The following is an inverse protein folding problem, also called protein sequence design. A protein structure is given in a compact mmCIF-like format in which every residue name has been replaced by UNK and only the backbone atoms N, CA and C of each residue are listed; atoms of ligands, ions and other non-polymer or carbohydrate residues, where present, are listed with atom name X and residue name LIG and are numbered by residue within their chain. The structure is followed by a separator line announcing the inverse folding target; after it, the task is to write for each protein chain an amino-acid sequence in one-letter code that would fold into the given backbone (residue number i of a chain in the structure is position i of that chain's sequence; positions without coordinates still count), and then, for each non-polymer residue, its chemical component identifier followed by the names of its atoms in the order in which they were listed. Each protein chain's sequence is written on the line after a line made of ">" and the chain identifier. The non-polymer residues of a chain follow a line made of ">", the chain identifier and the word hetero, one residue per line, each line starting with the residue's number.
data_IF_402635598463
#
_entry.id   IF_402635598463
#
_cell.length_a   1.000
_cell.length_b   1.000
_cell.length_c   1.000
_cell.angle_alpha   90.00
_cell.angle_beta   90.00
_cell.angle_gamma   90.00
#
_symmetry.space_group_name_H-M   'P 1'
#
loop_
_entity.id
_entity.type
_entity.pdbx_description
1 polymer ?
#
# COMPACT_ATOMS: atom_id res chain seq x y z
N UNK A 1 -8.06 11.26 1.25
CA UNK A 1 -6.64 11.39 0.57
C UNK A 1 -7.19 12.22 -0.85
N UNK A 2 -6.49 13.43 -0.99
CA UNK A 2 -6.69 14.24 -2.27
C UNK A 2 -5.37 14.00 -3.53
N UNK A 3 -6.47 12.81 -4.82
CA UNK A 3 -5.39 12.35 -5.67
C UNK A 3 -5.83 13.15 -6.76
N UNK A 4 -4.74 13.73 -7.68
CA UNK A 4 -4.88 14.73 -8.88
C UNK A 4 -5.76 13.29 -9.95
N UNK A 5 -6.24 14.49 -10.55
CA UNK A 5 -7.55 13.60 -11.49
C UNK A 5 -6.10 12.43 -12.54
N UNK A 6 -5.35 13.05 -13.08
CA UNK A 6 -4.39 12.33 -14.00
C UNK A 6 -3.81 11.75 -13.28
N UNK A 7 -3.66 11.01 -12.08
CA UNK A 7 -3.26 9.87 -11.40
C UNK A 7 -4.13 8.88 -11.26
N UNK A 8 -5.70 9.38 -11.17
CA UNK A 8 -6.49 8.15 -10.49
C UNK A 8 -6.55 6.80 -11.60
N UNK A 9 -6.31 6.96 -12.58
CA UNK A 9 -6.19 5.89 -13.37
C UNK A 9 -5.04 4.76 -12.74
N UNK A 10 -3.76 4.89 -11.89
CA UNK A 10 -2.63 3.91 -11.26
C UNK A 10 -3.16 3.43 -10.09
N UNK A 11 -4.23 4.13 -9.58
CA UNK A 11 -5.22 3.37 -8.66
C UNK A 11 -5.95 2.16 -9.24
N UNK A 12 -6.15 2.09 -10.37
CA UNK A 12 -7.14 1.23 -11.22
C UNK A 12 -7.00 0.04 -11.72
N UNK A 13 -7.40 -1.22 -11.13
CA UNK A 13 -7.25 -2.54 -11.43
C UNK A 13 -6.83 -2.97 -13.17
N UNK A 14 -7.52 -2.02 -14.06
CA UNK A 14 -7.25 -2.10 -15.39
C UNK A 14 -5.74 -1.41 -15.67
N UNK A 15 -4.96 -0.68 -14.93
CA UNK A 15 -3.85 -0.20 -15.41
C UNK A 15 -2.47 -0.79 -15.07
N UNK A 16 -2.98 -2.07 -13.77
CA UNK A 16 -2.05 -3.15 -13.08
C UNK A 16 -0.87 -2.58 -12.09
N UNK A 17 -0.98 -1.27 -12.08
CA UNK A 17 0.31 -0.78 -11.08
C UNK A 17 0.47 -1.53 -10.23
N UNK A 18 2.01 -1.68 -9.89
CA UNK A 18 2.23 -2.27 -8.10
C UNK A 18 2.37 -1.59 -7.34
N UNK A 19 1.93 -1.58 -6.31
CA UNK A 19 2.18 -0.41 -4.76
C UNK A 19 3.38 -1.09 -4.09
N UNK A 20 5.02 -0.65 -3.90
CA UNK A 20 6.03 -0.29 -3.05
C UNK A 20 5.70 0.09 -1.42
N UNK A 21 5.25 -1.16 -0.85
CA UNK A 21 4.63 -0.62 0.27
C UNK A 21 5.95 -0.57 1.37
N UNK A 22 5.97 0.45 2.18
CA UNK A 22 6.99 0.76 2.69
C UNK A 22 6.94 0.59 4.43
N UNK A 23 7.37 -0.12 5.19
CA UNK A 23 7.00 -0.22 6.62
C UNK A 23 8.40 -0.28 7.51
N UNK A 24 8.42 -0.25 8.84
CA UNK A 24 9.12 0.29 9.33
C UNK A 24 9.36 -1.01 10.56
N UNK A 25 10.35 -1.74 10.60
CA UNK A 25 10.49 -2.98 11.21
C UNK A 25 11.13 -2.70 12.63
N UNK A 26 11.12 -4.19 13.53
CA UNK A 26 10.76 -3.73 15.05
C UNK A 26 12.18 -3.12 15.29
N UNK A 27 13.30 -3.38 14.52
CA UNK A 27 14.88 -3.29 14.92
C UNK A 27 14.61 -1.61 14.49
N UNK A 28 13.61 -1.19 13.63
CA UNK A 28 13.86 0.42 13.24
C UNK A 28 14.30 0.30 12.02
N UNK A 29 14.75 -1.10 11.57
CA UNK A 29 15.00 -0.86 9.78
C UNK A 29 13.88 -0.53 8.84
N UNK A 30 13.76 -0.17 7.34
CA UNK A 30 13.00 -0.25 6.71
C UNK A 30 12.83 -1.65 5.95
N UNK A 31 11.49 -2.01 5.72
CA UNK A 31 11.03 -2.84 5.23
C UNK A 31 10.51 -2.61 3.54
N UNK A 32 10.57 -3.02 2.20
CA UNK A 32 9.99 -2.66 1.38
C UNK A 32 9.35 -3.29 0.35
N UNK A 33 8.70 -3.65 -0.34
CA UNK A 33 8.01 -5.12 -0.57
C UNK A 33 6.61 -4.79 -1.44
N UNK A 34 7.14 -5.06 -2.96
CA UNK A 34 6.16 -4.75 -4.44
C UNK A 34 4.86 -5.56 -3.70
N UNK A 35 3.74 -5.26 -4.15
CA UNK A 35 2.38 -6.17 -3.82
C UNK A 35 0.98 -5.27 -4.73
N UNK A 36 0.14 -5.90 -4.93
CA UNK A 36 -1.22 -6.08 -5.52
C UNK A 36 -1.84 -4.94 -4.52
N UNK A 37 -2.66 -3.87 -4.76
CA UNK A 37 -3.80 -3.51 -4.38
C UNK A 37 -4.94 -3.11 -4.38
N UNK A 38 -5.94 -2.93 -3.71
CA UNK A 38 -7.07 -2.38 -4.07
C UNK A 38 -7.65 -0.91 -3.83
N UNK A 39 -8.11 0.10 -4.41
CA UNK A 39 -8.76 1.28 -3.97
C UNK A 39 -10.21 1.27 -3.70
N UNK A 40 -10.92 1.88 -2.60
CA UNK A 40 -12.60 1.48 -2.52
C UNK A 40 -12.34 3.07 -3.05
N UNK A 41 -11.95 4.26 -3.16
CA UNK A 41 -12.23 5.74 -2.87
C UNK A 41 -11.96 6.23 -2.18
N UNK A 42 -11.51 5.59 -1.15
CA UNK A 42 -11.05 6.33 0.31
C UNK A 42 -9.43 5.86 0.72
N UNK A 43 -9.77 4.28 0.82
CA UNK A 43 -8.77 3.59 1.48
C UNK A 43 -7.65 2.91 0.48
N UNK A 44 -6.26 2.89 0.21
CA UNK A 44 -5.65 2.02 -0.31
C UNK A 44 -5.44 0.51 0.70
N UNK A 45 -6.03 -0.61 -0.17
CA UNK A 45 -6.65 -1.89 0.72
C UNK A 45 -5.19 -2.63 0.48
N UNK A 46 -4.60 -3.66 1.09
CA UNK A 46 -4.01 -4.83 0.40
C UNK A 46 -3.94 -6.00 1.88
N UNK A 47 -3.21 -6.41 0.89
CA UNK A 47 -3.32 -8.19 1.14
C UNK A 47 -2.11 -8.36 2.35
N UNK A 48 -2.63 -8.97 3.80
CA UNK A 48 -1.29 -9.93 4.40
C UNK A 48 -1.97 -10.94 5.12
N UNK A 49 -1.37 -11.67 5.62
CA UNK A 49 -1.56 -13.18 6.82
C UNK A 49 -1.32 -12.39 8.06
N UNK A 50 -2.46 -13.13 8.79
CA UNK A 50 -1.95 -13.19 10.42
C UNK A 50 -0.36 -13.41 10.75
N UNK A 51 0.04 -13.38 12.14
CA UNK A 51 1.50 -13.18 12.31
C UNK A 51 2.02 -13.44 11.07
N UNK A 52 2.58 -12.59 10.18
CA UNK A 52 3.69 -12.29 9.27
C UNK A 52 4.44 -10.89 9.35
N UNK A 53 5.28 -11.00 9.11
CA UNK A 53 6.34 -9.26 9.20
C UNK A 53 5.44 -8.03 8.60
N UNK A 54 4.98 -8.35 7.85
CA UNK A 54 3.75 -6.80 7.19
C UNK A 54 2.68 -6.98 8.70
N UNK A 55 2.04 -7.77 8.83
CA UNK A 55 0.86 -7.76 9.66
C UNK A 55 1.64 -7.17 11.45
N UNK A 56 2.51 -7.82 12.04
CA UNK A 56 3.54 -7.57 13.07
C UNK A 56 3.68 -5.95 12.83
N UNK A 57 4.61 -5.54 11.54
CA UNK A 57 5.26 -4.26 11.70
C UNK A 57 4.08 -3.18 11.89
N UNK A 58 2.71 -3.49 10.64
CA UNK A 58 1.80 -2.55 10.72
C UNK A 58 0.79 -2.30 12.21
N UNK A 59 0.75 -3.58 13.25
CA UNK A 59 0.08 -3.62 14.11
C UNK A 59 1.09 -2.78 15.44
N UNK A 60 2.13 -2.73 14.94
CA UNK A 60 3.25 -1.87 16.10
C UNK A 60 3.25 -0.57 15.48
N UNK A 61 3.62 -0.12 14.56
CA UNK A 61 3.57 0.99 13.98
C UNK A 61 2.85 1.44 12.41
N UNK A 62 1.92 1.77 12.56
CA UNK A 62 1.05 1.84 11.87
C UNK A 62 1.08 2.97 10.62
N UNK A 63 2.37 3.94 10.73
CA UNK A 63 2.71 4.90 10.05
C UNK A 63 3.22 4.03 8.51
N UNK A 64 2.87 4.15 7.61
CA UNK A 64 3.40 3.28 6.35
C UNK A 64 3.44 4.36 5.41
N UNK A 65 4.36 4.13 4.28
CA UNK A 65 4.02 4.93 2.87
C UNK A 65 4.00 3.73 1.43
N UNK A 66 3.66 4.23 0.15
CA UNK A 66 3.35 3.55 -0.55
C UNK A 66 3.83 4.14 -1.52
N UNK A 67 4.72 3.56 -2.78
CA UNK A 67 4.89 4.09 -4.00
C UNK A 67 4.27 3.14 -5.36
N UNK A 68 3.40 3.72 -5.86
CA UNK A 68 2.43 3.43 -7.21
C UNK A 68 3.07 4.01 -8.16
N UNK A 69 4.05 2.56 -8.93
CA UNK A 69 4.45 3.09 -10.18
C UNK A 69 3.79 3.01 -11.42
N UNK A 70 3.57 3.93 -12.26
CA UNK A 70 3.13 3.60 -13.62
C UNK A 70 3.81 2.04 -14.63
N UNK A 71 3.28 1.30 -14.96
CA UNK A 71 3.94 0.11 -15.46
C UNK A 71 4.51 0.63 -17.07
N UNK A 72 3.80 1.51 -17.54
CA UNK A 72 4.07 1.81 -18.96
C UNK A 72 5.44 3.13 -18.75
N UNK A 73 5.31 3.58 -17.63
CA UNK A 73 6.48 4.86 -17.69
C UNK A 73 6.66 5.46 -16.17
N UNK A 74 8.04 4.81 -15.80
CA UNK A 74 8.94 4.85 -14.12
C UNK A 74 8.86 6.07 -14.14
N UNK A 75 8.96 6.99 -14.47
CA UNK A 75 8.66 8.85 -14.10
C UNK A 75 7.36 8.96 -13.34
N UNK A 76 6.68 8.34 -14.18
CA UNK A 76 4.93 8.82 -13.67
C UNK A 76 4.68 7.74 -12.62
N UNK A 77 4.57 8.21 -11.41
CA UNK A 77 4.03 7.49 -10.22
C UNK A 77 3.67 8.63 -9.04
N UNK A 78 2.59 8.12 -8.07
CA UNK A 78 2.17 8.58 -6.73
C UNK A 78 2.81 7.69 -5.70
N UNK A 79 3.14 8.92 -4.44
CA UNK A 79 4.06 8.50 -3.73
C UNK A 79 2.40 8.94 -2.27
N UNK A 80 1.89 7.80 -1.65
CA UNK A 80 0.87 7.92 -0.50
C UNK A 80 1.79 8.08 0.67
N UNK A 81 1.72 8.30 1.76
CA UNK A 81 1.99 8.55 3.09
C UNK A 81 0.63 8.86 4.25
N UNK A 82 0.77 7.27 4.81
CA UNK A 82 -0.38 7.29 5.89
C UNK A 82 -0.49 6.33 7.04
N UNK A 83 -1.49 6.25 7.59
CA UNK A 83 -1.50 5.37 8.99
C UNK A 83 -2.46 4.08 8.34
N UNK A 84 -2.24 3.03 8.82
CA UNK A 84 -3.19 1.84 9.11
C UNK A 84 -4.20 2.17 9.97
N UNK A 85 -5.47 2.23 9.23
CA UNK A 85 -6.73 2.68 10.11
C UNK A 85 -8.02 1.18 10.40
N UNK A 86 -7.28 0.41 9.85
CA UNK A 86 -8.26 -0.95 10.15
C UNK A 86 -7.26 -1.99 9.52
N UNK A 87 -7.66 -2.66 10.51
CA UNK A 87 -6.82 -4.52 10.00
C UNK A 87 -7.99 -5.52 10.16
N UNK A 88 -8.50 -6.21 9.29
CA UNK A 88 -9.69 -7.35 9.53
C UNK A 88 -9.35 -8.25 8.86
N UNK A 89 -10.18 -9.61 9.06
CA UNK A 89 -10.21 -11.03 8.38
C UNK A 89 -11.47 -11.06 8.09
N UNK A 90 -12.33 -10.44 7.61
CA UNK A 90 -13.83 -10.60 6.88
C UNK A 90 -12.82 -10.55 5.47
N UNK A 91 -13.24 -11.52 4.63
CA UNK A 91 -13.27 -11.75 3.57
C UNK A 91 -11.87 -12.73 3.46
N UNK A 92 -11.41 -12.93 4.01
CA UNK A 92 -10.04 -13.46 3.88
C UNK A 92 -9.80 -15.09 3.46
N UNK A 93 -9.51 -15.47 2.79
CA UNK A 93 -9.89 -17.07 2.63
C UNK A 93 -8.00 -17.46 2.62
#
# INVERSE_FOLDING_TARGET
>A
MNIPENFTDLLSWEKKSFAHLALVLRDGTPQCTPLWFDYDGTHVIINSALGRVKDKAMRRTPHVALAISDPDNSYRYIQIRGKVVEITEQGAR
#
